data_IF_045968573443
#
_entry.id   IF_045968573443
#
_cell.length_a   1.000
_cell.length_b   1.000
_cell.length_c   1.000
_cell.angle_alpha   90.00
_cell.angle_beta   90.00
_cell.angle_gamma   90.00
#
_symmetry.space_group_name_H-M   'P 1'
#
loop_
_entity.id
_entity.type
_entity.pdbx_description
1 polymer ?
#
# COMPACT_ATOMS: atom_id res chain seq x y z
N UNK A 1 0.02 -8.54 1.32
CA UNK A 1 1.34 -8.05 1.63
C UNK A 1 2.27 -9.32 0.85
N UNK A 2 3.38 -8.71 0.62
CA UNK A 2 4.80 -9.75 0.23
C UNK A 2 5.98 -8.62 0.44
N UNK A 3 7.04 -9.53 1.03
CA UNK A 3 8.27 -8.67 1.08
C UNK A 3 8.98 -9.72 0.23
N UNK A 4 9.92 -9.69 -0.23
CA UNK A 4 10.86 -10.47 -1.01
C UNK A 4 12.25 -9.04 -1.10
N UNK A 5 13.50 -10.38 -0.67
CA UNK A 5 14.56 -9.56 -0.90
C UNK A 5 14.79 -8.90 -2.00
N UNK A 6 16.22 -8.57 -2.17
CA UNK A 6 16.86 -7.61 -2.73
C UNK A 6 18.20 -8.09 -2.77
N UNK A 7 19.44 -7.35 -3.57
CA UNK A 7 20.76 -7.68 -3.88
C UNK A 7 21.51 -7.14 -2.31
N UNK A 8 20.82 -6.00 -2.13
CA UNK A 8 21.97 -5.11 -1.37
C UNK A 8 21.14 -5.49 0.09
N UNK A 9 21.99 -5.37 1.21
CA UNK A 9 22.05 -6.07 2.80
C UNK A 9 20.56 -5.08 3.22
N UNK A 10 19.96 -6.32 3.80
CA UNK A 10 18.80 -5.94 4.42
C UNK A 10 17.76 -4.68 3.75
N UNK A 11 18.14 -5.27 2.17
CA UNK A 11 16.93 -4.68 1.24
C UNK A 11 16.08 -5.50 1.00
N UNK A 12 14.81 -4.74 0.65
CA UNK A 12 13.48 -5.17 0.19
C UNK A 12 12.56 -5.14 -0.60
N UNK A 13 11.93 -5.07 -2.04
CA UNK A 13 10.70 -4.98 -1.98
C UNK A 13 9.84 -5.37 -1.67
N UNK A 14 8.78 -4.61 -1.09
CA UNK A 14 7.26 -4.55 -0.68
C UNK A 14 6.51 -4.54 -1.70
N UNK A 15 5.42 -5.81 -2.03
CA UNK A 15 3.99 -5.66 -2.36
C UNK A 15 2.81 -5.57 -2.03
N UNK A 16 2.48 -4.41 -2.00
CA UNK A 16 1.21 -4.23 -1.36
C UNK A 16 -0.46 -4.49 -2.51
N UNK A 17 -0.65 -5.77 -2.80
CA UNK A 17 -2.30 -5.82 -3.25
C UNK A 17 -3.25 -5.36 -2.74
N UNK A 18 -4.20 -4.72 -3.33
CA UNK A 18 -5.59 -4.17 -2.98
C UNK A 18 -6.35 -4.79 -3.63
N UNK A 19 -7.11 -5.75 -3.25
CA UNK A 19 -8.37 -6.15 -4.18
C UNK A 19 -9.98 -5.37 -3.58
N UNK A 20 -10.55 -4.87 -4.98
CA UNK A 20 -11.90 -4.33 -4.77
C UNK A 20 -12.53 -5.81 -4.56
N UNK A 21 -13.72 -6.11 -3.70
CA UNK A 21 -14.30 -7.00 -3.98
C UNK A 21 -15.88 -6.87 -4.43
N UNK A 22 -16.06 -5.10 -4.22
CA UNK A 22 -17.50 -4.72 -4.78
C UNK A 22 -17.91 -4.83 -6.11
N UNK A 23 -19.09 -4.55 -6.52
CA UNK A 23 -19.06 -4.33 -8.06
C UNK A 23 -19.28 -2.65 -8.52
N UNK A 24 -18.36 -1.98 -7.57
CA UNK A 24 -18.28 -0.45 -8.15
C UNK A 24 -16.57 -0.14 -7.93
N UNK A 25 -16.39 0.62 -8.61
CA UNK A 25 -14.77 1.67 -8.24
C UNK A 25 -14.87 2.26 -6.93
N UNK A 26 -13.96 2.31 -6.48
CA UNK A 26 -13.54 3.48 -5.19
C UNK A 26 -12.02 3.87 -5.81
N UNK A 27 -12.40 4.91 -4.77
CA UNK A 27 -10.63 5.77 -4.41
C UNK A 27 -9.87 5.00 -3.31
N UNK A 28 -8.87 4.57 -3.80
CA UNK A 28 -8.10 4.41 -2.44
C UNK A 28 -6.88 5.03 -2.18
N UNK A 29 -6.69 5.01 -1.13
CA UNK A 29 -5.39 5.72 -0.30
C UNK A 29 -4.77 4.85 0.25
N UNK A 30 -3.48 4.04 -0.69
CA UNK A 30 -2.85 3.34 -0.11
C UNK A 30 -1.09 3.88 0.31
N UNK A 31 -0.71 3.37 1.55
CA UNK A 31 0.30 4.18 2.33
C UNK A 31 1.55 2.63 3.28
N UNK A 32 2.09 3.10 3.90
CA UNK A 32 2.87 2.49 4.71
C UNK A 32 3.06 3.35 6.00
N UNK A 33 2.50 2.61 7.45
CA UNK A 33 2.93 3.13 8.64
C UNK A 33 4.20 3.55 8.68
N UNK A 34 4.84 4.64 8.98
CA UNK A 34 5.95 5.07 9.25
C UNK A 34 6.28 4.27 10.31
N UNK A 35 8.03 3.67 10.42
CA UNK A 35 8.30 3.24 11.09
C UNK A 35 10.32 3.45 11.09
N UNK A 36 10.82 3.93 12.63
CA UNK A 36 12.21 4.23 12.39
C UNK A 36 13.01 3.23 11.88
N UNK A 37 12.69 1.70 11.83
CA UNK A 37 13.39 0.83 11.75
C UNK A 37 13.68 0.43 9.94
N UNK A 38 13.09 1.45 9.38
CA UNK A 38 12.30 0.75 7.83
C UNK A 38 13.16 2.38 7.28
N UNK A 39 13.69 2.83 6.32
CA UNK A 39 14.14 3.48 5.03
C UNK A 39 13.80 3.20 4.16
N UNK A 40 12.84 4.29 3.22
CA UNK A 40 12.63 4.14 1.71
C UNK A 40 13.85 3.98 1.26
N UNK A 41 14.38 3.63 0.00
CA UNK A 41 15.29 3.36 -0.94
C UNK A 41 14.89 4.41 -1.68
N UNK A 42 13.65 4.77 -2.34
CA UNK A 42 12.95 5.84 -3.26
C UNK A 42 12.55 6.64 -2.19
N UNK A 43 11.03 6.95 -2.58
CA UNK A 43 10.23 7.97 -1.59
C UNK A 43 9.62 7.04 -0.76
N UNK A 44 9.03 7.80 0.40
CA UNK A 44 7.88 7.33 1.68
C UNK A 44 6.11 7.78 0.53
N UNK A 45 6.20 6.86 -0.08
CA UNK A 45 5.32 7.17 -1.67
C UNK A 45 4.35 6.77 -0.65
N UNK A 46 2.85 7.85 -0.93
CA UNK A 46 1.64 7.32 -0.63
C UNK A 46 1.14 7.45 -2.23
N UNK A 47 0.18 6.52 -2.48
CA UNK A 47 -0.39 6.41 -3.86
C UNK A 47 -1.75 6.53 -3.46
N UNK A 48 -2.63 7.71 -4.45
CA UNK A 48 -4.00 7.55 -4.47
C UNK A 48 -4.16 6.94 -5.70
N UNK A 49 -5.10 6.33 -6.18
CA UNK A 49 -5.61 5.40 -7.28
C UNK A 49 -6.99 4.96 -7.42
N UNK A 50 -7.46 5.46 -8.19
CA UNK A 50 -8.92 4.28 -8.62
C UNK A 50 -8.90 2.99 -8.97
N UNK A 51 -9.69 2.33 -8.10
CA UNK A 51 -9.40 0.72 -7.72
C UNK A 51 -10.97 0.45 -7.94
N UNK A 52 -10.92 -0.76 -9.43
CA UNK A 52 -12.00 -1.34 -9.68
C UNK A 52 -11.95 -2.84 -9.47
N UNK A 53 -10.82 -3.03 -9.72
CA UNK A 53 -10.78 -4.75 -9.24
C UNK A 53 -9.15 -5.16 -8.54
N UNK A 54 -8.05 -5.09 -9.18
CA UNK A 54 -6.87 -4.87 -8.09
C UNK A 54 -5.92 -4.56 -8.41
N UNK A 55 -5.45 -3.50 -7.81
CA UNK A 55 -4.12 -3.01 -8.05
C UNK A 55 -2.80 -3.36 -6.81
N UNK A 56 -1.41 -2.94 -7.78
CA UNK A 56 -0.31 -3.55 -7.01
C UNK A 56 0.66 -1.92 -6.23
N UNK A 57 0.98 -2.04 -5.56
CA UNK A 57 1.72 -0.97 -4.49
C UNK A 57 2.88 -1.82 -4.31
N UNK A 58 4.16 -0.80 -4.53
CA UNK A 58 5.45 -1.33 -4.56
C UNK A 58 6.12 0.26 -3.75
N UNK A 59 7.11 -0.77 -2.66
CA UNK A 59 8.08 0.02 -2.32
C UNK A 59 9.53 -0.88 -2.30
N UNK A 60 10.51 -0.19 -2.85
CA UNK A 60 11.99 -0.73 -1.87
C UNK A 60 12.48 0.01 -0.66
N UNK A 61 12.91 -0.83 -0.03
CA UNK A 61 13.59 -0.58 1.41
C UNK A 61 14.06 -1.14 1.93
N UNK A 62 15.19 -0.56 2.80
CA UNK A 62 16.43 -1.21 3.70
C UNK A 62 15.95 -1.14 5.37
N UNK A 63 16.22 -2.04 5.99
CA UNK A 63 15.82 -2.54 7.03
C UNK A 63 16.90 -2.66 8.39
N UNK A 64 16.98 -1.61 9.12
CA UNK A 64 17.73 -1.78 10.29
C UNK A 64 18.11 -3.09 11.17
N UNK A 65 17.32 -3.41 11.67
CA UNK A 65 17.12 -4.06 13.27
C UNK A 65 14.98 -5.03 12.20
N UNK A 66 14.96 -6.27 13.06
CA UNK A 66 13.94 -6.75 13.40
C UNK A 66 13.10 -6.14 13.70
N UNK A 67 11.94 -6.41 12.30
CA UNK A 67 10.41 -5.42 12.25
C UNK A 67 9.18 -5.67 11.88
N UNK A 68 8.74 -4.94 12.00
CA UNK A 68 7.20 -5.16 11.25
C UNK A 68 6.69 -3.93 10.32
N UNK A 69 6.35 -4.17 9.17
CA UNK A 69 6.30 -2.81 7.91
C UNK A 69 4.41 -3.79 8.34
N UNK A 70 3.61 -2.12 8.35
CA UNK A 70 2.07 -2.53 8.27
C UNK A 70 2.16 -1.51 6.80
N UNK A 71 1.26 -2.15 6.28
CA UNK A 71 0.51 -1.38 4.93
C UNK A 71 -1.12 -1.01 5.18
N UNK A 72 -1.53 -0.37 4.47
CA UNK A 72 -2.80 0.63 4.68
C UNK A 72 -3.49 0.70 3.83
N UNK A 73 -4.64 0.62 3.50
CA UNK A 73 -5.57 1.00 2.53
C UNK A 73 -6.81 1.93 3.03
N UNK A 74 -7.07 2.60 2.37
CA UNK A 74 -8.64 3.55 2.86
C UNK A 74 -8.94 4.32 1.82
N UNK A 75 -10.55 4.30 1.90
CA UNK A 75 -11.06 4.52 0.73
C UNK A 75 -11.43 5.89 1.04
N UNK A 76 -11.09 6.61 0.36
CA UNK A 76 -11.51 8.01 0.25
C UNK A 76 -12.11 9.03 -0.78
N UNK A 77 -13.05 9.95 -0.09
CA UNK A 77 -13.74 10.96 -0.94
C UNK A 77 -12.56 12.12 -1.82
N UNK A 78 -12.00 11.24 -2.66
CA UNK A 78 -11.65 12.06 -3.94
C UNK A 78 -12.25 12.32 -5.10
N UNK A 79 -12.17 13.74 -5.81
CA UNK A 79 -13.26 14.04 -7.16
C UNK A 79 -11.95 13.91 -8.07
N UNK A 80 -12.53 13.37 -9.32
CA UNK A 80 -11.56 13.25 -10.57
C UNK A 80 -10.23 12.23 -10.56
N UNK A 81 -10.31 11.01 -10.07
CA UNK A 81 -9.09 10.27 -10.09
C UNK A 81 -9.78 9.19 -10.73
N UNK A 82 -11.25 8.30 -10.72
CA UNK A 82 -12.01 7.64 -11.15
C UNK A 82 -12.77 8.57 -12.25
N UNK A 83 -12.49 7.57 -13.57
CA UNK A 83 -13.45 7.91 -14.46
C UNK A 83 -15.14 8.72 -13.93
N UNK A 84 -15.58 9.46 -14.80
CA UNK A 84 -16.85 10.35 -14.11
C UNK A 84 -18.15 9.38 -14.53
N UNK A 85 -17.62 8.51 -15.38
CA UNK A 85 -18.87 7.35 -15.98
C UNK A 85 -19.05 5.92 -14.69
N UNK A 86 -18.15 6.30 -13.58
CA UNK A 86 -18.54 4.90 -12.76
C UNK A 86 -19.28 5.69 -11.80
N UNK A 87 -19.85 4.68 -11.71
CA UNK A 87 -20.09 4.42 -9.88
C UNK A 87 -19.80 4.26 -8.89
N UNK A 88 -19.14 5.65 -7.67
CA UNK A 88 -18.20 5.46 -6.99
C UNK A 88 -19.19 4.96 -5.61
N UNK A 89 -18.39 3.95 -4.91
CA UNK A 89 -18.65 3.01 -3.66
C UNK A 89 -18.74 4.40 -3.07
N UNK A 90 -20.29 4.75 -2.00
CA UNK A 90 -20.58 6.49 -1.22
C UNK A 90 -19.60 5.85 -0.19
N UNK A 91 -18.96 4.96 0.41
CA UNK A 91 -18.47 4.82 1.83
C UNK A 91 -17.00 5.32 1.85
N UNK A 92 -17.01 6.34 2.68
CA UNK A 92 -15.58 7.30 2.65
C UNK A 92 -14.09 6.59 3.35
N UNK A 93 -14.86 5.67 4.58
CA UNK A 93 -14.23 5.81 5.60
C UNK A 93 -13.61 3.94 6.10
N UNK A 94 -13.70 3.31 5.25
CA UNK A 94 -13.07 2.02 5.18
C UNK A 94 -11.72 1.75 5.12
N UNK A 95 -11.01 1.23 6.12
CA UNK A 95 -9.59 0.85 6.24
C UNK A 95 -9.44 -0.51 6.43
N UNK A 96 -8.26 -0.67 5.65
CA UNK A 96 -7.59 -1.95 5.96
C UNK A 96 -6.45 -1.71 6.16
N UNK A 97 -5.86 -3.07 6.64
CA UNK A 97 -4.32 -3.14 7.19
C UNK A 97 -4.02 -4.16 6.91
N UNK A 98 -2.47 -4.19 6.22
CA UNK A 98 -1.71 -5.73 6.30
C UNK A 98 -0.51 -5.62 7.52
N UNK A 99 -0.30 -6.22 7.80
CA UNK A 99 1.25 -6.33 8.51
C UNK A 99 2.53 -7.51 8.15
N UNK A 100 3.44 -7.47 7.68
CA UNK A 100 4.58 -8.83 7.63
C UNK A 100 5.29 -8.05 8.40
N UNK A 101 5.85 -8.99 9.50
CA UNK A 101 7.22 -9.07 9.92
C UNK A 101 8.42 -9.28 9.37
N UNK A 102 9.81 -8.33 9.34
CA UNK A 102 10.56 -8.44 8.72
C UNK A 102 11.85 -8.77 9.53
N UNK A 103 12.44 -10.36 9.37
CA UNK A 103 13.87 -10.13 10.24
C UNK A 103 14.87 -10.43 9.68
N UNK A 104 16.25 -9.62 9.94
CA UNK A 104 17.65 -9.42 9.39
C UNK A 104 18.20 -9.69 10.14
N UNK A 105 19.93 -10.11 9.49
CA UNK A 105 20.73 -10.60 10.36
C UNK A 105 22.20 -9.91 10.11
#
# INVERSE_FOLDING_TARGET
MIVSPMKGKNEFTVTLQVKNNVGQCMVVKVSTVMNPSIKYLSAHAIYTSCLCSANKYFWDIQVSDNTALQGKAEVVPAKSICPDDEKIFPVTSYVETATQKIIVS
#
